data_IF_953079885875
#
_entry.id   IF_953079885875
#
_cell.length_a   1.000
_cell.length_b   1.000
_cell.length_c   1.000
_cell.angle_alpha   90.00
_cell.angle_beta   90.00
_cell.angle_gamma   90.00
#
_symmetry.space_group_name_H-M   'P 1'
#
loop_
_entity.id
_entity.type
_entity.pdbx_description
1 polymer ?
#
# COMPACT_ATOMS: atom_id res chain seq x y z
N UNK A 1 18.39 12.53 -22.05
CA UNK A 1 17.62 12.30 -20.61
C UNK A 1 17.87 10.56 -20.14
N UNK A 2 18.33 10.24 -19.08
CA UNK A 2 18.74 9.58 -18.58
C UNK A 2 17.63 8.08 -18.13
N UNK A 3 18.32 6.86 -17.63
CA UNK A 3 17.77 5.77 -17.31
C UNK A 3 16.41 6.60 -15.89
N UNK A 4 17.33 7.01 -15.24
CA UNK A 4 17.21 7.49 -13.80
C UNK A 4 16.08 8.66 -13.78
N UNK A 5 16.27 9.58 -14.90
CA UNK A 5 14.62 10.15 -15.29
C UNK A 5 13.65 10.18 -15.73
N UNK A 6 13.70 8.99 -16.61
CA UNK A 6 12.27 8.19 -17.10
C UNK A 6 11.76 7.80 -16.04
N UNK A 7 12.46 6.71 -14.68
CA UNK A 7 12.05 5.68 -14.11
C UNK A 7 11.03 6.90 -12.82
N UNK A 8 11.32 8.13 -12.69
CA UNK A 8 11.18 8.83 -11.91
C UNK A 8 9.90 9.71 -12.36
N UNK A 9 9.41 10.06 -13.69
CA UNK A 9 8.47 10.31 -14.82
C UNK A 9 7.42 9.34 -14.83
N UNK A 10 8.22 7.93 -14.88
CA UNK A 10 6.82 7.35 -14.81
C UNK A 10 6.01 7.33 -13.68
N UNK A 11 6.98 6.99 -12.35
CA UNK A 11 6.40 7.07 -10.58
C UNK A 11 5.57 8.73 -11.12
N UNK A 12 5.76 9.74 -11.16
CA UNK A 12 4.92 10.52 -10.79
C UNK A 12 3.69 10.60 -11.46
N UNK A 13 3.76 9.84 -12.64
CA UNK A 13 2.18 9.94 -13.71
C UNK A 13 1.62 8.93 -13.26
N UNK A 14 2.60 7.28 -12.83
CA UNK A 14 1.06 6.70 -11.70
C UNK A 14 0.64 6.88 -10.18
N UNK A 15 1.72 7.81 -9.79
CA UNK A 15 0.96 8.55 -8.40
C UNK A 15 -0.09 9.56 -8.67
N UNK A 16 0.05 10.29 -10.00
CA UNK A 16 -0.83 11.30 -10.24
C UNK A 16 -1.94 10.36 -10.36
N UNK A 17 -2.18 9.28 -11.28
CA UNK A 17 -3.23 8.61 -11.74
C UNK A 17 -4.04 8.05 -10.18
N UNK A 18 -2.99 7.44 -9.58
CA UNK A 18 -3.45 7.02 -8.16
C UNK A 18 -4.08 7.97 -7.35
N UNK A 19 -3.46 9.11 -7.15
CA UNK A 19 -4.55 10.03 -6.37
C UNK A 19 -6.02 10.70 -6.92
N UNK A 20 -6.22 10.53 -8.17
CA UNK A 20 -7.00 10.85 -8.87
C UNK A 20 -8.08 9.58 -8.74
N UNK A 21 -7.56 8.51 -8.43
CA UNK A 21 -8.47 7.58 -7.90
C UNK A 21 -8.72 7.18 -6.56
N UNK A 22 -8.25 8.18 -5.98
CA UNK A 22 -8.35 8.39 -4.44
C UNK A 22 -7.84 6.77 -3.55
N UNK A 23 -6.87 6.25 -4.18
CA UNK A 23 -5.40 5.79 -3.60
C UNK A 23 -4.56 6.03 -2.76
N UNK A 24 -4.17 5.80 -1.83
CA UNK A 24 -3.66 6.42 -0.48
C UNK A 24 -2.16 6.02 -1.38
N UNK A 25 -0.68 6.51 -1.96
CA UNK A 25 0.78 6.38 -2.57
C UNK A 25 1.54 7.01 -1.66
N UNK A 26 2.75 5.39 -0.94
CA UNK A 26 3.66 6.01 -0.80
C UNK A 26 4.54 6.05 -2.13
N UNK A 27 5.12 7.33 -1.86
CA UNK A 27 6.49 7.37 -2.80
C UNK A 27 7.80 6.64 -2.59
N UNK A 28 7.96 6.36 -3.66
CA UNK A 28 9.45 5.10 -3.48
C UNK A 28 10.48 6.77 -3.31
N UNK A 29 11.41 6.76 -2.47
CA UNK A 29 12.67 7.87 -2.44
C UNK A 29 13.66 6.72 -2.76
N UNK A 30 14.08 7.34 -3.81
CA UNK A 30 15.03 6.94 -4.65
C UNK A 30 16.51 6.89 -4.22
N UNK A 31 16.48 8.05 -3.52
CA UNK A 31 18.07 8.60 -2.86
C UNK A 31 17.95 7.80 -1.51
N UNK A 32 17.13 7.56 -0.68
CA UNK A 32 17.40 6.35 0.54
C UNK A 32 17.44 5.61 0.24
N UNK A 33 16.48 5.13 -0.86
CA UNK A 33 16.50 3.27 -0.98
C UNK A 33 17.88 2.71 -1.49
N UNK A 34 18.20 4.14 -2.35
CA UNK A 34 20.16 3.60 -3.01
C UNK A 34 20.99 3.73 -1.79
N UNK A 35 20.64 4.60 -1.20
CA UNK A 35 21.45 5.30 -0.04
C UNK A 35 21.89 3.98 1.15
N UNK A 36 22.84 4.75 1.94
CA UNK A 36 24.03 4.26 2.89
C UNK A 36 22.86 3.38 4.23
N UNK A 37 21.62 3.62 4.15
CA UNK A 37 20.71 3.23 4.97
C UNK A 37 19.43 2.90 4.38
N UNK A 38 19.99 2.20 3.34
CA UNK A 38 18.71 1.66 2.10
C UNK A 38 17.40 0.51 3.09
N UNK A 39 18.67 -0.36 4.40
CA UNK A 39 17.51 -1.25 4.74
C UNK A 39 17.09 -0.54 5.78
N UNK A 40 17.14 0.50 6.44
CA UNK A 40 16.56 1.19 7.59
C UNK A 40 15.29 1.34 6.81
N UNK A 41 15.34 2.46 5.46
CA UNK A 41 13.93 2.89 4.80
C UNK A 41 13.20 1.84 4.51
N UNK A 42 13.66 0.64 3.75
CA UNK A 42 12.75 -0.31 3.44
C UNK A 42 12.19 -0.92 4.48
N UNK A 43 12.22 -1.39 5.87
CA UNK A 43 11.53 -1.20 7.37
C UNK A 43 10.72 -0.02 7.44
N UNK A 44 10.89 1.20 7.79
CA UNK A 44 10.06 2.28 8.01
C UNK A 44 8.59 2.03 6.62
N UNK A 45 9.11 1.65 5.21
CA UNK A 45 8.14 1.80 4.52
C UNK A 45 7.31 0.86 4.59
N UNK A 46 8.10 -0.57 4.86
CA UNK A 46 6.98 -2.11 4.98
C UNK A 46 5.70 -1.58 6.48
N UNK A 47 6.52 -0.74 7.47
CA UNK A 47 5.95 -0.74 8.58
C UNK A 47 4.65 0.31 8.55
N UNK A 48 5.02 1.84 7.86
CA UNK A 48 3.62 2.54 7.24
C UNK A 48 2.96 2.00 6.20
N UNK A 49 3.09 1.43 5.06
CA UNK A 49 2.12 0.38 4.73
C UNK A 49 1.52 -0.51 5.56
N UNK A 50 1.71 -1.26 6.50
CA UNK A 50 1.05 -2.24 7.36
C UNK A 50 0.62 -1.42 8.10
N UNK A 51 0.69 -0.44 8.86
CA UNK A 51 -0.29 0.62 9.85
C UNK A 51 -1.16 1.10 8.68
N UNK A 52 -0.77 1.53 7.45
CA UNK A 52 -1.93 1.97 6.33
C UNK A 52 -3.19 1.11 6.10
N UNK A 53 -2.92 0.40 5.86
CA UNK A 53 -3.37 -0.96 5.85
C UNK A 53 -4.46 -1.87 6.79
N UNK A 54 -4.32 -2.06 7.72
CA UNK A 54 -4.17 -2.51 9.25
C UNK A 54 -6.16 -1.95 9.13
N UNK A 55 -6.30 -1.07 9.62
CA UNK A 55 -7.77 -0.69 9.73
C UNK A 55 -9.21 -1.43 8.91
N UNK A 56 -8.92 -1.51 7.35
CA UNK A 56 -9.26 -1.84 6.38
C UNK A 56 -9.30 -3.77 6.44
N UNK A 57 -7.89 -4.29 6.27
CA UNK A 57 -8.05 -5.46 6.99
C UNK A 57 -8.64 -6.22 8.20
N UNK A 58 -8.67 -5.59 9.45
CA UNK A 58 -9.89 -5.21 10.36
C UNK A 58 -10.86 -5.63 10.39
N UNK A 59 -11.54 -4.36 9.19
CA UNK A 59 -12.86 -4.46 8.93
C UNK A 59 -13.48 -5.45 8.11
N UNK A 60 -12.22 -6.28 7.14
CA UNK A 60 -12.86 -7.18 6.00
C UNK A 60 -13.02 -8.28 6.65
N UNK A 61 -11.70 -8.60 7.84
CA UNK A 61 -11.79 -9.70 8.77
C UNK A 61 -13.45 -9.74 9.54
N UNK A 62 -13.57 -8.70 9.80
CA UNK A 62 -14.81 -8.74 10.76
C UNK A 62 -16.39 -8.61 9.60
N UNK A 63 -16.18 -8.17 8.47
CA UNK A 63 -17.06 -8.55 7.43
C UNK A 63 -17.21 -10.14 7.13
N UNK A 64 -16.09 -10.47 7.12
CA UNK A 64 -15.92 -12.33 6.60
C UNK A 64 -16.43 -13.02 7.94
N UNK A 65 -16.35 -12.64 8.83
CA UNK A 65 -16.87 -13.46 10.24
C UNK A 65 -18.28 -13.58 10.34
N UNK A 66 -18.92 -12.18 9.78
CA UNK A 66 -20.38 -11.97 9.81
C UNK A 66 -20.95 -12.69 8.61
N UNK A 67 -20.20 -12.88 7.57
CA UNK A 67 -21.11 -13.22 6.51
C UNK A 67 -20.69 -15.22 6.78
N UNK A 68 -19.93 -15.66 7.09
CA UNK A 68 -19.82 -16.60 7.52
C UNK A 68 -20.88 -16.80 8.77
N UNK A 69 -21.51 -16.52 9.79
CA UNK A 69 -22.34 -16.73 11.00
C UNK A 69 -23.29 -17.08 10.16
N UNK A 70 -23.75 -15.75 8.89
CA UNK A 70 -25.01 -15.79 8.60
C UNK A 70 -25.63 -17.09 7.99
N UNK A 71 -24.35 -17.42 6.31
CA UNK A 71 -24.45 -18.54 5.73
C UNK A 71 -24.90 -19.62 6.95
N UNK A 72 -23.91 -20.09 7.95
CA UNK A 72 -24.07 -21.06 8.69
C UNK A 72 -25.45 -21.12 9.60
N UNK A 73 -26.20 -20.03 9.64
CA UNK A 73 -27.34 -19.65 10.59
C UNK A 73 -28.35 -20.34 9.52
N UNK A 74 -28.36 -20.31 8.58
CA UNK A 74 -29.55 -20.25 7.22
C UNK A 74 -29.65 -22.11 7.19
N UNK A 75 -29.34 -22.34 7.73
CA UNK A 75 -29.36 -23.98 7.32
C UNK A 75 -29.99 -24.86 8.36
N UNK A 76 -30.34 -24.02 9.30
CA UNK A 76 -31.18 -24.50 10.93
C UNK A 76 -32.54 -24.07 10.74
#
# INVERSE_FOLDING_TARGET
MTIRGNVRRTQELEISAAEKAGLRVLLLDEERLLGKDGDIYVRELVAAILDDIAPELKESAALGVRLAKLVKGVGQ
#
